data_IF_147211490275
#
_entry.id   IF_147211490275
#
_cell.length_a   1.000
_cell.length_b   1.000
_cell.length_c   1.000
_cell.angle_alpha   90.00
_cell.angle_beta   90.00
_cell.angle_gamma   90.00
#
_symmetry.space_group_name_H-M   'P 1'
#
loop_
_entity.id
_entity.type
_entity.pdbx_description
1 polymer ?
#
# COMPACT_ATOMS: atom_id res chain seq x y z
N UNK A 1 2.42 15.40 6.41
CA UNK A 1 2.83 14.50 5.13
C UNK A 1 3.25 15.65 3.34
N UNK A 2 3.95 16.43 3.55
CA UNK A 2 4.51 17.14 2.93
C UNK A 2 3.61 17.89 1.91
N UNK A 3 2.63 18.43 2.12
CA UNK A 3 1.53 19.39 1.24
C UNK A 3 1.83 20.79 1.89
N UNK A 4 2.34 21.41 0.95
CA UNK A 4 1.83 23.09 1.36
C UNK A 4 0.53 23.23 1.90
N UNK A 5 0.66 24.31 3.02
CA UNK A 5 -0.13 24.98 3.88
C UNK A 5 -1.66 25.38 2.72
N UNK A 6 -1.15 26.23 1.68
CA UNK A 6 -2.21 27.15 0.84
C UNK A 6 -3.01 26.01 0.48
N UNK A 7 -2.73 24.41 0.14
CA UNK A 7 -3.88 23.49 -0.71
C UNK A 7 -5.06 23.15 0.51
N UNK A 8 -4.68 23.76 1.36
CA UNK A 8 -6.14 23.08 2.76
C UNK A 8 -7.37 23.97 1.93
N UNK A 9 -6.89 24.69 1.23
CA UNK A 9 -8.71 25.64 0.93
C UNK A 9 -9.18 25.39 -0.37
N UNK A 10 -8.49 24.05 -1.08
CA UNK A 10 -8.87 23.74 -2.68
C UNK A 10 -9.88 22.74 -2.59
N UNK A 11 -10.28 22.28 -3.30
CA UNK A 11 -10.88 21.51 -4.07
C UNK A 11 -10.54 20.26 -3.98
N UNK A 12 -10.56 18.64 -3.57
CA UNK A 12 -9.93 17.67 -4.22
C UNK A 12 -9.79 17.84 -5.60
N UNK A 13 -10.99 17.84 -6.41
CA UNK A 13 -10.39 18.01 -7.98
C UNK A 13 -9.64 18.59 -8.53
N UNK A 14 -8.85 19.54 -7.72
CA UNK A 14 -7.82 20.42 -8.55
C UNK A 14 -6.42 19.65 -7.63
N UNK A 15 -6.30 18.36 -7.27
CA UNK A 15 -5.10 18.21 -7.01
C UNK A 15 -4.70 17.21 -7.67
N UNK A 16 -3.38 16.32 -8.07
CA UNK A 16 -2.99 15.44 -8.49
C UNK A 16 -3.19 14.19 -7.64
N UNK A 17 -3.06 13.35 -8.33
CA UNK A 17 -3.60 11.72 -7.42
C UNK A 17 -2.65 11.62 -6.73
N UNK A 18 -1.58 11.92 -6.22
CA UNK A 18 -0.08 11.86 -5.59
C UNK A 18 -0.71 12.97 -4.31
N UNK A 19 -1.25 14.02 -4.33
CA UNK A 19 -1.41 15.10 -3.49
C UNK A 19 -3.07 14.67 -2.59
N UNK A 20 -3.78 13.83 -3.59
CA UNK A 20 -4.67 13.47 -3.26
C UNK A 20 -4.97 12.33 -1.92
N UNK A 21 -3.74 11.58 -2.44
CA UNK A 21 -3.34 10.21 -1.80
C UNK A 21 -2.68 10.69 -0.18
N UNK A 22 -1.83 11.94 -0.43
CA UNK A 22 -1.21 12.51 0.43
C UNK A 22 -2.20 13.10 1.62
N UNK A 23 -3.57 13.65 0.98
CA UNK A 23 -4.71 14.33 1.88
C UNK A 23 -5.48 12.76 2.82
N UNK A 24 -5.95 12.32 1.88
CA UNK A 24 -5.84 10.78 2.05
C UNK A 24 -5.32 10.05 3.79
N UNK A 25 -4.13 9.61 3.58
CA UNK A 25 -3.31 10.13 4.83
C UNK A 25 -2.90 10.46 5.70
N UNK A 26 -3.03 12.04 5.50
CA UNK A 26 -3.35 13.06 6.55
C UNK A 26 -4.49 12.83 7.05
N UNK A 27 -5.61 12.30 6.46
CA UNK A 27 -7.09 12.24 7.59
C UNK A 27 -6.98 10.98 8.07
N UNK A 28 -6.24 9.99 8.31
CA UNK A 28 -6.02 8.86 8.22
C UNK A 28 -5.44 9.22 9.36
N UNK A 29 -4.21 9.77 9.89
CA UNK A 29 -3.53 10.09 10.75
C UNK A 29 -4.25 11.49 11.62
N UNK A 30 -5.06 12.06 11.52
CA UNK A 30 -5.75 12.93 12.46
C UNK A 30 -6.27 12.06 13.40
N UNK A 31 -6.51 10.92 13.20
CA UNK A 31 -7.50 10.10 14.20
C UNK A 31 -6.47 9.40 15.47
N UNK A 32 -5.01 9.49 15.22
CA UNK A 32 -4.22 9.00 15.86
C UNK A 32 -4.62 7.50 15.53
N UNK A 33 -4.36 6.78 14.36
CA UNK A 33 -4.36 4.79 14.42
C UNK A 33 -3.23 4.33 14.97
N UNK A 34 -3.43 3.29 15.19
CA UNK A 34 -2.28 1.97 15.04
C UNK A 34 -2.49 1.19 14.24
N UNK A 35 -3.59 1.33 13.38
CA UNK A 35 -3.72 0.39 12.32
C UNK A 35 -4.29 1.15 10.89
N UNK A 36 -3.88 1.01 9.87
CA UNK A 36 -4.46 1.84 8.81
C UNK A 36 -4.86 1.16 7.71
N UNK A 37 -5.85 0.99 7.33
CA UNK A 37 -6.60 -0.11 5.95
C UNK A 37 -5.86 0.72 4.99
N UNK A 38 -4.81 0.30 3.74
CA UNK A 38 -4.61 0.81 2.76
C UNK A 38 -5.14 0.01 1.46
N UNK A 39 -6.12 0.77 1.07
CA UNK A 39 -6.78 -0.41 -0.06
C UNK A 39 -6.61 0.84 -1.55
N UNK A 40 -5.40 -0.40 -2.30
CA UNK A 40 -4.62 -0.54 -3.65
C UNK A 40 -4.08 1.32 -3.30
N UNK A 41 -3.34 2.01 -2.10
CA UNK A 41 -2.96 3.34 -2.37
C UNK A 41 -2.00 4.17 -3.50
N UNK A 42 -1.82 2.87 -4.03
CA UNK A 42 -0.71 3.16 -5.74
C UNK A 42 -1.28 2.82 -6.84
N UNK A 43 -2.31 2.41 -6.89
CA UNK A 43 -3.14 1.67 -8.27
C UNK A 43 -2.92 2.48 -9.63
N UNK A 44 -3.92 3.63 -8.99
CA UNK A 44 -4.07 4.73 -10.38
C UNK A 44 -2.71 5.91 -10.37
N UNK A 45 -0.94 5.56 -9.54
CA UNK A 45 -0.30 6.46 -9.63
C UNK A 45 0.10 6.39 -10.97
N UNK A 46 1.75 7.07 -11.21
CA UNK A 46 2.55 6.95 -12.32
C UNK A 46 3.92 6.56 -11.09
N UNK A 47 4.56 6.09 -12.23
CA UNK A 47 5.56 5.14 -10.90
C UNK A 47 6.92 5.78 -10.41
N UNK A 48 6.81 7.03 -10.20
CA UNK A 48 7.59 8.30 -9.80
C UNK A 48 6.77 8.47 -8.12
N UNK A 49 5.13 9.24 -8.24
CA UNK A 49 4.63 9.04 -7.80
C UNK A 49 4.10 7.91 -7.16
N UNK A 50 4.09 6.86 -6.99
CA UNK A 50 3.93 5.63 -6.50
C UNK A 50 5.45 5.36 -5.40
N UNK A 51 6.49 5.45 -6.10
CA UNK A 51 7.96 5.05 -5.10
C UNK A 51 7.33 6.83 -3.64
N UNK A 52 7.28 7.76 -4.24
CA UNK A 52 7.02 9.11 -3.27
C UNK A 52 5.96 8.31 -1.99
N UNK A 53 4.71 7.82 -2.59
CA UNK A 53 3.64 7.57 -1.56
C UNK A 53 4.03 6.48 -0.90
N UNK A 54 4.74 5.37 -1.57
CA UNK A 54 4.89 4.50 -0.80
C UNK A 54 6.52 4.43 0.59
N UNK A 55 7.18 5.22 -0.26
CA UNK A 55 8.47 5.40 0.89
C UNK A 55 8.13 6.65 2.19
N UNK A 56 6.72 7.82 1.86
CA UNK A 56 6.15 7.98 2.94
C UNK A 56 5.57 7.36 3.84
N UNK A 57 4.59 6.42 3.03
CA UNK A 57 3.99 4.66 4.42
C UNK A 57 5.15 4.23 4.95
N UNK A 58 6.27 4.02 4.24
CA UNK A 58 7.40 3.26 5.17
C UNK A 58 7.88 4.33 6.40
N UNK A 59 8.23 5.62 5.72
CA UNK A 59 8.38 6.40 7.35
C UNK A 59 7.29 6.90 8.21
N UNK A 60 6.04 7.04 7.85
CA UNK A 60 5.31 7.04 8.61
C UNK A 60 4.96 5.56 9.64
N UNK A 61 5.39 4.80 9.20
CA UNK A 61 5.52 3.37 10.23
C UNK A 61 6.09 3.55 10.60
N UNK A 62 8.02 3.75 10.69
CA UNK A 62 8.77 3.74 11.26
C UNK A 62 8.65 4.87 12.36
N UNK A 63 8.25 6.20 11.93
CA UNK A 63 7.98 7.26 12.81
C UNK A 63 7.33 7.46 13.91
N UNK A 64 5.90 6.90 13.71
CA UNK A 64 4.87 6.82 14.38
C UNK A 64 4.38 5.04 15.04
N UNK A 65 4.95 4.57 14.57
CA UNK A 65 4.67 2.59 15.31
C UNK A 65 3.48 2.12 14.78
N UNK A 66 2.89 2.75 13.17
CA UNK A 66 2.01 2.50 12.51
C UNK A 66 1.79 1.06 11.76
N UNK A 67 0.81 0.33 11.70
CA UNK A 67 0.57 -1.20 11.25
C UNK A 67 -0.13 -0.86 10.28
N UNK A 68 -0.11 -1.07 8.72
CA UNK A 68 -0.87 -1.21 7.67
C UNK A 68 -1.32 -2.87 7.47
N UNK A 69 -2.73 -2.79 6.64
CA UNK A 69 -3.46 -3.57 6.29
C UNK A 69 -3.23 -3.34 4.60
N UNK A 70 -2.67 -3.53 4.07
CA UNK A 70 -2.37 -3.11 2.72
C UNK A 70 -3.17 -4.41 1.48
N UNK A 71 -4.37 -3.30 1.10
CA UNK A 71 -4.90 -4.47 0.12
C UNK A 71 -4.51 -3.53 -1.71
N UNK A 72 -4.04 -4.56 -2.45
CA UNK A 72 -3.18 -4.16 -3.70
C UNK A 72 -3.17 -5.74 -4.54
N UNK A 73 -2.61 -5.34 -5.66
CA UNK A 73 -3.15 -6.42 -7.17
C UNK A 73 -1.13 -6.72 -7.22
N UNK A 74 -0.53 -5.05 -7.08
CA UNK A 74 1.23 -5.46 -7.89
C UNK A 74 1.52 -5.79 -6.89
N UNK A 75 2.16 -7.46 -7.29
CA UNK A 75 3.13 -7.92 -6.12
C UNK A 75 4.07 -7.17 -5.53
N UNK A 76 4.72 -6.28 -6.34
CA UNK A 76 5.87 -5.94 -6.55
C UNK A 76 6.11 -4.58 -5.38
N UNK A 77 4.37 -4.00 -5.23
CA UNK A 77 4.07 -3.09 -3.84
C UNK A 77 3.81 -3.85 -2.98
N UNK A 78 3.33 -5.06 -2.94
CA UNK A 78 3.24 -5.74 -1.93
C UNK A 78 4.42 -6.11 -0.70
N UNK A 79 5.39 -6.93 -1.80
CA UNK A 79 6.80 -7.28 -1.37
C UNK A 79 7.75 -5.76 -0.81
N UNK A 80 7.63 -4.64 -1.25
CA UNK A 80 7.94 -3.31 -0.97
C UNK A 80 7.29 -2.91 0.62
N UNK A 81 6.31 -2.99 0.78
CA UNK A 81 5.67 -2.65 1.61
C UNK A 81 5.22 -3.20 2.71
N UNK A 82 5.08 -4.91 3.01
CA UNK A 82 5.09 -5.63 3.74
C UNK A 82 5.91 -6.77 4.12
N UNK A 83 5.66 -7.18 5.39
CA UNK A 83 6.27 -8.11 6.22
C UNK A 83 5.70 -9.71 6.02
N UNK A 84 4.56 -9.55 5.99
CA UNK A 84 3.39 -10.80 5.55
C UNK A 84 2.24 -10.69 4.56
N UNK A 85 2.53 -11.51 3.81
CA UNK A 85 1.08 -12.18 2.93
C UNK A 85 -0.28 -12.56 3.20
N UNK A 86 -1.20 -12.74 2.87
CA UNK A 86 -2.14 -13.26 2.93
C UNK A 86 -3.02 -13.18 1.32
N UNK A 87 -2.66 -14.50 0.64
CA UNK A 87 -3.83 -14.63 -0.63
C UNK A 87 -4.65 -15.23 -0.92
N UNK A 88 -5.58 -14.07 -1.64
CA UNK A 88 -6.85 -14.29 -1.95
C UNK A 88 -7.54 -15.28 -3.17
N UNK A 89 -8.26 -16.26 -2.90
CA UNK A 89 -9.05 -16.14 -4.57
C UNK A 89 -10.41 -16.88 -4.32
N UNK A 90 -10.87 -15.89 -5.07
CA UNK A 90 -12.45 -16.43 -4.87
C UNK A 90 -13.31 -15.98 -3.85
N UNK A 91 -12.69 -15.42 -2.98
CA UNK A 91 -13.43 -15.29 -1.26
C UNK A 91 -12.78 -16.07 0.02
N UNK A 92 -11.84 -16.47 -0.32
CA UNK A 92 -11.27 -17.76 0.28
C UNK A 92 -9.78 -17.36 0.41
N UNK A 93 -9.02 -17.53 1.68
CA UNK A 93 -7.25 -17.25 2.03
C UNK A 93 -6.66 -18.80 1.17
N UNK A 94 -6.10 -18.46 0.34
CA UNK A 94 -5.27 -19.78 -0.51
C UNK A 94 -4.07 -20.26 0.37
N UNK A 95 -3.59 -19.10 0.70
CA UNK A 95 -1.64 -19.07 1.39
C UNK A 95 -1.46 -17.71 1.88
N UNK A 96 -0.96 -17.78 3.14
CA UNK A 96 -0.46 -16.91 4.06
C UNK A 96 1.19 -17.40 4.81
N UNK A 97 1.84 -16.14 4.86
CA UNK A 97 3.22 -16.37 5.53
C UNK A 97 3.72 -15.14 5.42
N UNK A 98 5.15 -14.82 5.72
CA UNK A 98 5.84 -14.06 5.66
C UNK A 98 6.16 -13.76 3.92
N UNK A 99 6.33 -12.38 3.61
CA UNK A 99 6.71 -12.11 2.42
C UNK A 99 8.06 -13.25 1.39
N UNK A 100 8.84 -13.20 1.94
CA UNK A 100 10.48 -14.17 1.74
C UNK A 100 9.65 -15.70 1.61
N UNK A 101 8.88 -16.24 2.57
CA UNK A 101 8.68 -17.54 2.09
C UNK A 101 7.91 -17.93 1.06
N UNK A 102 6.27 -16.90 1.06
CA UNK A 102 5.52 -16.94 -0.10
C UNK A 102 6.04 -16.88 -1.45
N UNK A 103 6.73 -15.55 -1.46
CA UNK A 103 7.30 -15.40 -2.67
C UNK A 103 8.43 -16.63 -3.59
N UNK A 104 9.38 -16.83 -2.00
CA UNK A 104 10.11 -17.62 -2.78
C UNK A 104 9.96 -19.60 -2.87
N UNK A 105 9.04 -19.61 -2.31
CA UNK A 105 8.26 -20.51 -1.92
C UNK A 105 6.86 -21.22 -2.14
N UNK A 106 6.33 -20.43 -3.14
CA UNK A 106 4.50 -20.60 -3.14
C UNK A 106 3.98 -22.03 -2.99
N UNK A 107 2.96 -22.02 -2.17
CA UNK A 107 2.36 -23.78 -1.94
C UNK A 107 1.28 -23.44 -2.84
N UNK A 108 0.70 -22.65 -3.00
CA UNK A 108 -0.78 -22.95 -4.13
C UNK A 108 -0.32 -22.53 -5.39
N UNK A 109 -1.27 -23.18 -6.18
CA UNK A 109 -1.14 -23.26 -7.46
C UNK A 109 -1.59 -21.76 -7.85
N UNK A 110 -2.68 -20.95 -7.29
CA UNK A 110 -2.80 -19.54 -7.84
C UNK A 110 -1.97 -18.69 -7.71
N UNK A 111 -0.87 -19.03 -6.35
CA UNK A 111 -0.03 -17.73 -6.11
C UNK A 111 1.13 -17.79 -6.91
N UNK A 112 1.49 -19.60 -7.21
CA UNK A 112 2.52 -19.46 -8.68
C UNK A 112 2.17 -19.00 -9.68
N UNK A 113 0.43 -18.85 -9.93
CA UNK A 113 0.84 -18.02 -11.36
C UNK A 113 0.48 -17.03 -11.08
N UNK A 114 0.62 -16.07 -9.84
CA UNK A 114 0.33 -14.69 -9.45
C UNK A 114 1.87 -14.47 -9.72
N UNK A 115 2.34 -15.12 -9.73
CA UNK A 115 4.20 -14.73 -9.06
C UNK A 115 4.48 -14.70 -10.75
N UNK A 116 4.24 -15.70 -11.09
CA UNK A 116 5.10 -16.23 -12.96
C UNK A 116 4.38 -14.69 -13.93
N UNK A 117 3.20 -14.33 -13.09
CA UNK A 117 3.30 -13.00 -13.96
C UNK A 117 3.54 -11.17 -13.75
N UNK A 118 4.48 -11.53 -13.06
CA UNK A 118 5.58 -10.40 -12.75
C UNK A 118 6.61 -10.42 -13.65
N UNK A 119 6.68 -8.96 -14.61
CA UNK A 119 7.24 -8.91 -15.54
C UNK A 119 8.72 -9.19 -15.02
#
# INVERSE_FOLDING_TARGET
>A
VGLPGDILDDYPHQFSGGQRQRIGIARALAMRPQLIVADEPVSSLDISVQAQILNLLLDLRDSLGLSYLLIAHDLNVVRFLSDRVTVMYQGKIVEAGSVDMVYNSPQHLYTKRLLEAIP
#
